data_IF_411135996529
#
_entry.id   IF_411135996529
#
_cell.length_a   1.000
_cell.length_b   1.000
_cell.length_c   1.000
_cell.angle_alpha   90.00
_cell.angle_beta   90.00
_cell.angle_gamma   90.00
#
_symmetry.space_group_name_H-M   'P 1'
#
loop_
_entity.id
_entity.type
_entity.pdbx_description
1 polymer ?
#
# COMPACT_ATOMS: atom_id res chain seq x y z
N UNK A 1 6.67 7.74 -6.29
CA UNK A 1 5.83 8.03 -5.12
C UNK A 1 6.55 8.88 -4.13
N UNK A 2 6.11 9.64 -3.21
CA UNK A 2 7.08 10.26 -2.47
C UNK A 2 6.87 9.33 -0.77
N UNK A 3 8.13 9.26 -0.87
CA UNK A 3 8.39 8.62 0.08
C UNK A 3 8.02 9.70 1.91
N UNK A 4 6.74 9.07 2.26
CA UNK A 4 6.37 9.58 3.76
C UNK A 4 7.62 9.46 4.84
N UNK A 5 8.31 10.50 5.05
CA UNK A 5 8.88 10.50 6.36
C UNK A 5 8.31 9.73 7.57
N UNK A 6 7.21 8.64 7.46
CA UNK A 6 7.30 8.09 8.71
C UNK A 6 8.56 6.73 8.45
N UNK A 7 9.58 6.47 9.20
CA UNK A 7 10.54 5.50 9.51
C UNK A 7 9.55 4.96 10.32
N UNK A 8 8.91 3.65 9.91
CA UNK A 8 8.62 2.46 10.80
C UNK A 8 9.43 2.40 11.81
N UNK A 9 9.12 1.49 13.07
CA UNK A 9 9.66 1.10 13.83
C UNK A 9 9.70 -0.41 13.14
N UNK A 10 11.08 -0.93 13.92
CA UNK A 10 11.71 -2.75 12.90
C UNK A 10 10.41 -3.40 13.84
N UNK A 11 9.73 -3.71 13.03
CA UNK A 11 8.73 -4.99 13.25
C UNK A 11 9.63 -6.03 13.49
N UNK A 12 8.97 -7.06 14.21
CA UNK A 12 9.66 -8.87 14.67
C UNK A 12 9.91 -9.17 13.06
N UNK A 13 11.46 -10.15 12.85
CA UNK A 13 11.77 -10.39 11.83
C UNK A 13 11.09 -11.31 10.75
N UNK A 14 9.83 -11.30 11.22
CA UNK A 14 9.04 -12.15 9.95
C UNK A 14 7.88 -11.45 9.16
N UNK A 15 7.62 -9.97 10.07
CA UNK A 15 6.26 -8.75 9.35
C UNK A 15 7.68 -8.18 8.47
N UNK A 16 7.23 -8.23 7.17
CA UNK A 16 8.48 -6.91 5.86
C UNK A 16 7.16 -5.51 5.84
N UNK A 17 7.27 -4.59 6.58
CA UNK A 17 6.57 -3.78 7.22
C UNK A 17 6.87 -3.04 5.94
N UNK A 18 7.89 -3.23 5.45
CA UNK A 18 8.92 -2.63 4.02
C UNK A 18 8.87 -3.43 3.17
N UNK A 19 8.25 -3.79 1.94
CA UNK A 19 8.57 -4.26 1.04
C UNK A 19 8.99 -3.58 -0.08
N UNK A 20 10.17 -3.35 0.32
CA UNK A 20 11.12 -2.38 -1.05
C UNK A 20 11.51 -2.52 -2.47
N UNK A 21 11.35 -4.43 -2.08
CA UNK A 21 11.58 -4.75 -3.38
C UNK A 21 10.06 -4.55 -4.51
N UNK A 22 8.59 -5.14 -3.59
CA UNK A 22 7.76 -4.55 -4.15
C UNK A 22 7.08 -2.98 -4.68
N UNK A 23 7.86 -2.45 -3.55
CA UNK A 23 7.89 -0.95 -4.01
C UNK A 23 8.85 -0.61 -5.37
N UNK A 24 10.19 -1.45 -5.45
CA UNK A 24 10.92 -0.88 -6.64
C UNK A 24 10.45 -1.46 -8.01
N UNK A 25 9.34 -3.14 -7.86
CA UNK A 25 8.99 -3.17 -8.95
C UNK A 25 7.77 -2.20 -9.56
N UNK A 26 7.25 -2.10 -8.39
CA UNK A 26 5.94 -0.96 -9.35
C UNK A 26 6.58 0.38 -9.05
N UNK A 27 7.50 0.64 -8.80
CA UNK A 27 7.82 1.95 -9.45
C UNK A 27 8.74 1.88 -10.79
N UNK A 28 9.19 0.81 -11.02
CA UNK A 28 9.85 0.09 -12.57
C UNK A 28 9.05 -0.17 -13.31
N UNK A 29 7.91 -0.86 -13.34
CA UNK A 29 6.83 -0.91 -14.19
C UNK A 29 5.82 0.86 -14.26
N UNK A 30 5.87 1.92 -13.37
CA UNK A 30 5.62 2.92 -13.90
C UNK A 30 6.58 3.33 -15.08
N UNK A 31 7.46 3.59 -14.56
CA UNK A 31 8.90 4.03 -15.47
C UNK A 31 8.82 3.90 -16.48
N UNK A 32 8.89 2.17 -16.79
CA UNK A 32 8.22 1.57 -17.90
C UNK A 32 7.44 2.06 -18.93
N UNK A 33 6.52 1.96 -18.35
CA UNK A 33 5.37 2.42 -19.23
C UNK A 33 5.28 4.10 -19.67
N UNK A 34 5.82 4.87 -19.06
CA UNK A 34 6.88 6.32 -19.28
C UNK A 34 7.19 5.96 -20.53
N UNK A 35 8.76 5.12 -20.04
CA UNK A 35 9.53 5.01 -21.57
C UNK A 35 9.21 4.68 -23.07
N UNK A 36 8.09 3.84 -22.71
CA UNK A 36 7.33 3.11 -24.31
C UNK A 36 6.55 3.75 -24.66
N UNK A 37 5.47 4.66 -24.26
CA UNK A 37 4.82 5.63 -24.40
C UNK A 37 3.21 4.89 -24.10
N UNK A 38 3.48 4.20 -22.99
CA UNK A 38 2.21 3.16 -23.05
C UNK A 38 1.31 4.24 -22.11
N UNK A 39 0.11 3.91 -21.84
CA UNK A 39 -0.67 3.82 -20.97
C UNK A 39 -0.44 3.92 -19.51
N UNK A 40 -0.27 5.25 -18.41
CA UNK A 40 -0.01 4.70 -17.37
C UNK A 40 -1.45 4.00 -16.38
N UNK A 41 -1.24 3.61 -15.19
CA UNK A 41 -2.24 3.47 -14.64
C UNK A 41 -1.96 4.73 -13.34
N UNK A 42 -3.29 5.32 -13.28
CA UNK A 42 -3.74 6.02 -12.31
C UNK A 42 -4.11 5.73 -10.55
N UNK A 43 -4.12 4.47 -10.42
CA UNK A 43 -4.02 3.86 -9.44
C UNK A 43 -3.43 2.52 -9.03
N UNK A 44 -2.75 1.92 -7.90
CA UNK A 44 -2.03 0.72 -7.48
C UNK A 44 -2.53 0.30 -6.31
N UNK A 45 -3.42 -1.15 -6.62
CA UNK A 45 -3.76 -2.11 -5.47
C UNK A 45 -2.87 -3.27 -5.33
N UNK A 46 -2.41 -3.35 -4.21
CA UNK A 46 -1.84 -4.95 -3.34
C UNK A 46 -2.88 -5.43 -2.61
N UNK A 47 -2.48 -6.68 -2.32
CA UNK A 47 -3.22 -7.22 -1.53
C UNK A 47 -2.06 -7.30 -0.29
N UNK A 48 -1.54 -7.53 1.12
CA UNK A 48 -0.42 -7.77 1.83
C UNK A 48 -1.17 -8.91 2.86
N UNK A 49 -0.26 -10.03 2.85
CA UNK A 49 -0.66 -11.18 3.70
C UNK A 49 0.52 -10.70 5.18
N UNK A 50 -0.26 -10.21 6.05
CA UNK A 50 0.55 -9.95 7.30
C UNK A 50 0.39 -11.05 8.07
N UNK A 51 1.05 -11.16 9.41
CA UNK A 51 0.97 -11.80 10.32
C UNK A 51 0.30 -13.28 10.41
N UNK A 52 -0.17 -14.40 11.29
CA UNK A 52 -0.29 -15.66 11.36
C UNK A 52 -1.23 -16.31 10.56
N UNK A 53 -1.57 -17.41 10.51
CA UNK A 53 -3.37 -18.40 10.33
C UNK A 53 -4.17 -17.99 10.76
N UNK A 54 -5.26 -16.69 10.36
CA UNK A 54 -5.96 -17.12 11.30
C UNK A 54 -7.08 -18.79 11.74
N UNK A 55 -6.59 -19.75 10.72
CA UNK A 55 -7.18 -20.68 11.41
C UNK A 55 -6.56 -21.98 10.68
N UNK A 56 -6.28 -22.72 10.75
CA UNK A 56 -5.05 -24.07 10.39
C UNK A 56 -4.78 -24.48 8.64
N UNK A 57 -6.34 -24.33 7.83
CA UNK A 57 -6.52 -24.43 7.38
C UNK A 57 -7.32 -23.71 6.04
N UNK A 58 -7.11 -22.30 6.57
CA UNK A 58 -7.92 -21.09 6.17
C UNK A 58 -6.82 -20.49 5.44
N UNK A 59 -6.58 -19.47 4.20
CA UNK A 59 -6.09 -18.96 3.65
C UNK A 59 -6.09 -17.18 4.09
N UNK A 60 -6.48 -17.12 5.54
CA UNK A 60 -6.84 -16.23 5.42
C UNK A 60 -5.74 -15.59 6.82
N UNK A 61 -5.02 -14.88 7.05
CA UNK A 61 -3.95 -14.32 8.09
C UNK A 61 -4.68 -13.22 8.94
N UNK A 62 -4.23 -12.92 10.36
CA UNK A 62 -4.63 -12.27 11.06
C UNK A 62 -4.78 -10.73 10.96
N UNK A 63 -4.07 -10.10 10.05
CA UNK A 63 -3.56 -8.78 9.71
C UNK A 63 -3.61 -8.40 8.24
N UNK A 64 -3.93 -9.55 7.44
CA UNK A 64 -4.59 -9.16 5.81
C UNK A 64 -5.26 -7.86 5.60
N UNK A 65 -4.48 -7.18 4.95
CA UNK A 65 -4.83 -5.65 4.31
C UNK A 65 -4.40 -5.48 2.54
N UNK A 66 -5.82 -4.55 2.23
CA UNK A 66 -5.30 -3.75 1.14
C UNK A 66 -4.82 -2.57 1.31
N UNK A 67 -3.93 -2.11 0.29
CA UNK A 67 -3.02 -1.40 0.29
C UNK A 67 -3.17 -0.59 -1.07
N UNK A 68 -3.91 0.54 -1.40
CA UNK A 68 -4.50 1.07 -2.72
C UNK A 68 -3.89 2.64 -2.82
N UNK A 69 -2.76 3.14 -4.06
CA UNK A 69 -2.11 4.17 -4.22
C UNK A 69 -2.79 4.67 -5.16
N UNK A 70 -3.39 5.80 -4.57
CA UNK A 70 -3.97 7.13 -6.11
C UNK A 70 -2.03 7.53 -6.79
N UNK A 71 -2.24 7.32 -7.73
CA UNK A 71 -0.84 8.11 -8.62
C UNK A 71 -1.61 9.36 -9.48
N UNK A 72 -2.53 9.05 -10.22
CA UNK A 72 -3.31 9.95 -10.74
C UNK A 72 -4.06 10.97 -9.72
N UNK A 73 -4.25 12.47 -9.60
CA UNK A 73 -4.84 13.28 -8.40
C UNK A 73 -5.95 13.57 -9.08
N UNK A 74 -5.96 13.59 -10.41
CA UNK A 74 -7.95 13.81 -11.32
C UNK A 74 -8.79 12.60 -10.98
N UNK A 75 -8.24 11.83 -10.22
CA UNK A 75 -8.98 10.65 -9.92
C UNK A 75 -9.63 10.42 -8.36
N UNK A 76 -9.28 11.59 -7.45
CA UNK A 76 -9.63 12.09 -6.46
C UNK A 76 -10.62 13.15 -6.89
N UNK A 77 -12.18 12.48 -6.03
CA UNK A 77 -13.51 13.65 -6.21
C UNK A 77 -12.96 14.64 -4.76
N UNK A 78 -12.78 14.18 -3.44
CA UNK A 78 -12.44 14.75 -2.31
C UNK A 78 -12.04 13.72 -1.21
N UNK A 79 -11.49 14.41 -0.21
CA UNK A 79 -10.52 13.65 0.90
C UNK A 79 -11.64 14.22 2.04
N UNK A 80 -11.81 13.59 3.01
CA UNK A 80 -12.38 13.91 4.44
C UNK A 80 -11.65 13.94 5.68
N UNK A 81 -11.62 15.22 6.28
CA UNK A 81 -10.43 14.96 7.87
C UNK A 81 -11.34 14.37 8.72
N UNK A 82 -10.76 13.40 9.17
CA UNK A 82 -10.88 12.37 10.62
C UNK A 82 -12.09 13.35 11.97
N UNK A 83 -13.12 13.06 11.94
CA UNK A 83 -14.02 13.98 13.08
C UNK A 83 -13.03 13.40 14.03
N UNK A 84 -12.70 15.21 15.23
CA UNK A 84 -12.25 14.39 16.44
C UNK A 84 -13.45 13.73 16.96
N UNK A 85 -13.50 13.05 18.13
CA UNK A 85 -13.96 12.22 19.01
C UNK A 85 -14.53 13.61 19.70
N UNK A 86 -15.83 13.52 19.89
CA UNK A 86 -16.69 14.48 20.87
C UNK A 86 -16.73 13.61 22.47
N UNK A 87 -16.09 14.25 22.87
CA UNK A 87 -15.64 13.80 24.58
C UNK A 87 -17.10 13.32 24.87
N UNK A 88 -17.98 12.34 25.38
CA UNK A 88 -19.06 12.71 26.21
C UNK A 88 -18.60 12.52 27.47
#
# INVERSE_FOLDING_TARGET
MIRPFFLPKKGNTADLLQRELDFAVIEWTHEWQKRTDKKEFDSVRGVFWEGNPLYPTAGFPEKDHIQICVRNLDCIKGYFLPLNKISA
#
